data_IF_520725434301
#
_entry.id   IF_520725434301
#
_cell.length_a   1.000
_cell.length_b   1.000
_cell.length_c   1.000
_cell.angle_alpha   90.00
_cell.angle_beta   90.00
_cell.angle_gamma   90.00
#
_symmetry.space_group_name_H-M   'P 1'
#
loop_
_entity.id
_entity.type
_entity.pdbx_description
1 polymer ?
#
# COMPACT_ATOMS: atom_id res chain seq x y z
N UNK A 1 11.85 -14.74 0.17
CA UNK A 1 12.88 -14.27 0.34
C UNK A 1 13.07 -12.55 0.05
N UNK A 2 13.12 -12.49 -1.26
CA UNK A 2 13.36 -11.17 -1.82
C UNK A 2 12.26 -10.11 -1.56
N UNK A 3 11.04 -10.10 -1.21
CA UNK A 3 10.33 -9.18 -1.06
C UNK A 3 10.44 -8.77 0.47
N UNK A 4 11.15 -9.75 1.29
CA UNK A 4 11.19 -9.49 2.72
C UNK A 4 12.01 -8.84 2.79
N UNK A 5 13.27 -8.74 1.77
CA UNK A 5 14.38 -8.34 1.96
C UNK A 5 14.42 -7.10 1.55
N UNK A 6 13.68 -6.92 0.61
CA UNK A 6 13.66 -5.63 -0.35
C UNK A 6 12.50 -4.68 1.06
N UNK A 7 11.67 -5.10 1.57
CA UNK A 7 10.93 -4.06 2.79
C UNK A 7 11.77 -3.86 3.80
N UNK A 8 12.80 -4.89 4.25
CA UNK A 8 12.90 -4.32 5.40
C UNK A 8 14.19 -3.52 4.46
N UNK A 9 14.72 -3.61 3.60
CA UNK A 9 15.45 -1.83 2.74
C UNK A 9 14.55 -0.40 2.77
N UNK A 10 13.80 -0.93 2.74
CA UNK A 10 12.64 0.61 2.90
C UNK A 10 12.04 0.89 3.94
N UNK A 11 11.89 -0.05 4.57
CA UNK A 11 11.41 0.07 6.33
C UNK A 11 12.59 0.48 6.75
N UNK A 12 13.67 0.59 6.37
CA UNK A 12 15.13 0.90 7.19
C UNK A 12 15.35 2.18 6.75
N UNK A 13 15.09 2.39 5.64
CA UNK A 13 15.02 3.87 4.76
C UNK A 13 14.27 4.96 5.41
N UNK A 14 13.08 4.57 5.58
CA UNK A 14 12.10 5.33 6.10
C UNK A 14 11.83 5.43 7.48
N UNK A 15 12.53 4.89 8.47
CA UNK A 15 13.18 4.77 9.61
C UNK A 15 14.19 6.50 9.80
N UNK A 16 15.55 6.21 9.24
CA UNK A 16 16.27 7.03 8.47
C UNK A 16 15.77 8.32 7.85
N UNK A 17 14.76 7.80 7.21
CA UNK A 17 14.24 9.65 6.10
C UNK A 17 13.21 10.00 7.20
N UNK A 18 12.16 9.80 7.73
CA UNK A 18 11.52 9.82 9.05
C UNK A 18 11.63 9.44 10.62
N UNK A 19 11.62 8.69 10.83
CA UNK A 19 11.28 7.65 12.09
C UNK A 19 11.07 8.17 13.10
N UNK A 20 9.67 8.72 12.60
CA UNK A 20 8.39 8.86 13.58
C UNK A 20 6.96 8.47 12.84
N UNK A 21 7.14 7.46 12.94
CA UNK A 21 6.23 6.67 12.46
C UNK A 21 5.34 5.87 13.75
N UNK A 22 3.93 6.21 13.95
CA UNK A 22 3.15 5.51 14.89
C UNK A 22 2.39 4.10 13.92
N UNK A 23 1.69 3.44 14.81
CA UNK A 23 0.77 2.51 14.36
C UNK A 23 -0.40 2.17 15.26
N UNK A 24 -1.71 2.25 14.88
CA UNK A 24 -2.59 2.12 15.87
C UNK A 24 -3.57 1.42 15.38
N UNK A 25 -4.05 0.73 16.90
CA UNK A 25 -5.29 -0.41 16.41
C UNK A 25 -4.58 -1.41 15.84
N UNK A 26 -3.28 -2.13 15.54
CA UNK A 26 -2.58 -3.17 14.92
C UNK A 26 -3.12 -4.71 15.34
N UNK A 27 -4.09 -4.78 16.17
CA UNK A 27 -4.75 -5.59 16.88
C UNK A 27 -5.99 -6.18 15.74
N UNK A 28 -6.67 -5.18 14.76
CA UNK A 28 -7.50 -5.20 14.54
C UNK A 28 -6.98 -5.86 13.07
N UNK A 29 -5.65 -5.92 12.72
CA UNK A 29 -5.24 -6.18 11.08
C UNK A 29 -5.60 -7.59 11.13
N UNK A 30 -6.18 -8.42 10.02
CA UNK A 30 -6.74 -9.59 9.98
C UNK A 30 -5.22 -10.64 9.89
N UNK A 31 -5.20 -11.99 10.17
CA UNK A 31 -4.02 -13.14 10.89
C UNK A 31 -3.18 -12.97 9.00
N UNK A 32 -1.94 -13.19 9.06
CA UNK A 32 -1.25 -13.08 8.28
C UNK A 32 -1.48 -14.21 7.17
N UNK A 33 -2.53 -15.32 7.49
CA UNK A 33 -2.94 -16.37 7.01
C UNK A 33 -4.01 -16.13 5.89
N UNK A 34 -4.66 -15.21 6.67
CA UNK A 34 -6.04 -14.53 5.55
C UNK A 34 -5.40 -13.42 5.32
N UNK A 35 -6.21 -13.82 3.19
CA UNK A 35 -5.96 -12.77 2.35
C UNK A 35 -7.47 -11.90 2.57
N UNK A 36 -6.85 -10.38 2.62
CA UNK A 36 -8.31 -9.61 2.40
C UNK A 36 -7.73 -7.88 1.13
N UNK A 37 -8.73 -7.18 1.37
CA UNK A 37 -8.40 -6.33 0.78
C UNK A 37 -7.85 -4.79 1.79
N UNK A 38 -6.95 -4.14 1.83
CA UNK A 38 -6.34 -3.37 2.40
C UNK A 38 -6.70 -1.77 1.89
N UNK A 39 -7.58 -0.98 2.22
CA UNK A 39 -8.46 0.41 1.59
C UNK A 39 -8.20 1.48 2.20
N UNK A 40 -7.57 2.24 1.59
CA UNK A 40 -6.87 3.86 2.62
C UNK A 40 -7.59 4.45 1.67
N UNK A 41 -7.90 5.72 2.07
CA UNK A 41 -7.92 7.01 1.09
C UNK A 41 -6.81 7.67 0.48
N UNK A 42 -6.35 7.76 -0.08
CA UNK A 42 -5.42 8.17 -1.06
C UNK A 42 -4.48 9.43 -1.07
N UNK A 43 -3.65 9.82 -0.02
CA UNK A 43 -3.05 10.96 0.44
C UNK A 43 -1.87 11.41 -0.28
N UNK A 44 -0.28 10.41 -0.04
CA UNK A 44 0.53 10.52 -0.35
C UNK A 44 1.46 9.25 -1.39
N UNK A 45 2.39 9.64 -1.52
CA UNK A 45 2.70 8.69 -2.39
C UNK A 45 3.55 7.22 -1.56
N UNK A 46 3.62 7.91 0.30
CA UNK A 46 4.27 6.68 0.32
C UNK A 46 3.38 5.96 1.64
N UNK A 47 2.08 6.10 1.26
CA UNK A 47 0.86 5.65 1.73
C UNK A 47 1.35 3.89 2.07
N UNK A 48 0.97 3.96 0.71
CA UNK A 48 0.80 1.96 0.52
C UNK A 48 2.36 1.48 1.14
N UNK A 49 3.43 2.61 1.27
CA UNK A 49 4.49 1.99 2.03
C UNK A 49 4.14 1.55 3.52
N UNK A 50 3.55 2.50 4.31
CA UNK A 50 3.39 2.29 5.44
C UNK A 50 1.87 1.33 5.73
N UNK A 51 1.55 1.38 4.85
CA UNK A 51 0.13 0.33 4.80
C UNK A 51 0.90 -0.92 5.00
N UNK A 52 1.61 -1.06 3.76
CA UNK A 52 2.19 -2.52 3.86
C UNK A 52 3.11 -2.77 4.73
N UNK A 53 3.93 -1.85 5.72
CA UNK A 53 4.56 -2.14 6.79
C UNK A 53 4.02 -2.68 8.20
N UNK A 54 3.09 -2.00 8.42
CA UNK A 54 2.26 -1.99 9.72
C UNK A 54 1.86 -3.97 9.37
N UNK A 55 1.43 -4.32 8.33
CA UNK A 55 0.58 -5.59 8.11
C UNK A 55 1.61 -6.46 8.00
N UNK A 56 3.08 -6.03 8.62
CA UNK A 56 3.71 -7.75 8.38
C UNK A 56 3.48 -8.49 9.12
N UNK A 57 3.24 -9.80 8.94
CA UNK A 57 4.31 -10.49 7.78
C UNK A 57 3.64 -10.41 6.73
N UNK A 58 2.45 -9.94 6.49
CA UNK A 58 1.55 -10.27 5.01
C UNK A 58 2.29 -9.35 3.90
N UNK A 59 2.15 -9.89 2.85
CA UNK A 59 2.50 -9.93 1.23
C UNK A 59 1.34 -9.15 0.68
N UNK A 60 1.52 -8.27 0.04
CA UNK A 60 0.91 -6.85 -0.75
C UNK A 60 1.00 -7.02 -2.52
N UNK A 61 0.27 -7.30 -3.28
CA UNK A 61 0.01 -6.67 -4.18
C UNK A 61 -0.68 -5.35 -4.41
N UNK A 62 -0.25 -4.50 -5.18
CA UNK A 62 -0.48 -3.30 -6.04
C UNK A 62 -1.20 -2.91 -6.43
N UNK A 63 -2.34 -2.17 -7.45
CA UNK A 63 -2.19 -1.75 -8.35
C UNK A 63 -2.04 -0.52 -9.10
N UNK A 64 -1.04 -0.02 -10.04
CA UNK A 64 0.18 0.79 -10.29
C UNK A 64 -0.57 1.47 -11.83
N UNK A 65 -0.35 2.36 -11.74
CA UNK A 65 -0.46 3.59 -13.20
C UNK A 65 -0.12 2.59 -14.28
N UNK A 66 -0.42 2.04 -15.76
CA UNK A 66 0.45 1.45 -16.58
C UNK A 66 1.75 2.51 -17.06
N UNK A 67 1.63 3.63 -17.43
CA UNK A 67 2.49 4.36 -17.74
C UNK A 67 3.65 3.78 -17.02
N UNK A 68 3.74 4.01 -15.32
CA UNK A 68 4.98 3.61 -14.34
C UNK A 68 5.99 2.17 -15.09
N UNK A 69 5.24 0.83 -16.14
CA UNK A 69 5.81 0.11 -16.19
C UNK A 69 6.56 0.21 -18.24
N UNK A 70 6.35 1.41 -18.69
CA UNK A 70 7.22 1.69 -19.59
C UNK A 70 8.52 1.96 -19.48
N UNK A 71 9.12 2.05 -18.60
CA UNK A 71 10.76 1.48 -18.08
C UNK A 71 10.83 0.12 -17.58
N UNK A 72 11.82 -0.35 -18.99
CA UNK A 72 11.77 -2.34 -18.28
C UNK A 72 12.49 -2.27 -16.99
N UNK A 73 13.56 -1.21 -16.58
CA UNK A 73 14.04 -1.36 -15.12
C UNK A 73 13.61 -1.34 -14.11
N UNK A 74 12.48 0.02 -14.06
CA UNK A 74 11.49 0.24 -13.25
C UNK A 74 10.59 -0.56 -13.28
N UNK A 75 10.00 -1.24 -13.92
CA UNK A 75 9.11 -1.81 -14.21
C UNK A 75 8.92 -3.23 -13.28
N UNK A 76 10.35 -4.32 -14.04
CA UNK A 76 10.83 -5.18 -12.72
C UNK A 76 10.98 -4.86 -11.74
N UNK A 77 11.57 -3.50 -11.24
CA UNK A 77 11.72 -3.32 -9.94
C UNK A 77 10.46 -3.12 -9.01
N UNK A 78 9.37 -2.35 -9.55
CA UNK A 78 7.81 -2.40 -9.06
C UNK A 78 7.21 -3.96 -9.18
N UNK A 79 7.05 -4.31 -10.47
CA UNK A 79 6.98 -6.03 -10.63
C UNK A 79 7.26 -6.93 -8.75
N UNK A 80 8.59 -6.81 -8.93
CA UNK A 80 9.21 -7.73 -7.41
C UNK A 80 8.62 -6.97 -5.93
N UNK A 81 8.48 -5.84 -5.91
CA UNK A 81 7.65 -5.36 -5.05
C UNK A 81 6.21 -5.62 -5.31
N UNK A 82 5.68 -6.44 -6.14
CA UNK A 82 4.41 -6.74 -6.41
C UNK A 82 3.11 -6.01 -6.84
N UNK A 83 3.64 -4.68 -7.30
CA UNK A 83 2.56 -4.16 -8.47
C UNK A 83 2.93 -4.56 -9.77
N UNK A 84 1.30 -4.15 -10.25
CA UNK A 84 0.63 -4.73 -11.21
C UNK A 84 -0.26 -3.68 -12.21
N UNK A 85 -0.19 -3.67 -13.32
CA UNK A 85 -0.27 -2.45 -14.23
C UNK A 85 -1.96 -2.26 -14.17
N UNK A 86 -2.40 -1.19 -14.08
CA UNK A 86 -3.95 -1.00 -14.78
C UNK A 86 -3.80 0.46 -15.48
N UNK A 87 -5.01 -0.20 -16.62
CA UNK A 87 -5.07 1.13 -17.20
C UNK A 87 -6.72 1.97 -16.19
N UNK A 88 -6.44 2.98 -15.99
CA UNK A 88 -7.32 3.84 -14.90
C UNK A 88 -8.57 4.67 -15.47
N UNK A 89 -7.74 4.41 -16.98
CA UNK A 89 -9.27 5.08 -17.68
C UNK A 89 -9.95 4.54 -18.82
N UNK A 90 -9.34 2.89 -18.96
CA UNK A 90 -10.69 1.98 -19.03
C UNK A 90 -9.53 1.02 -18.58
N UNK A 91 -10.30 0.53 -17.46
CA UNK A 91 -9.68 -0.92 -16.75
C UNK A 91 -10.76 -1.93 -17.57
N UNK A 92 -9.18 -2.85 -17.66
CA UNK A 92 -10.02 -4.24 -18.43
C UNK A 92 -10.43 -5.06 -17.18
N UNK A 93 -10.84 -6.28 -17.94
CA UNK A 93 -11.40 -7.29 -17.34
C UNK A 93 -10.06 -7.86 -16.45
N UNK A 94 -8.69 -7.50 -16.31
CA UNK A 94 -7.83 -8.31 -15.68
C UNK A 94 -7.38 -7.30 -14.31
N UNK A 95 -7.87 -5.78 -14.70
CA UNK A 95 -8.28 -5.43 -13.34
C UNK A 95 -8.91 -5.65 -12.54
N UNK A 96 -9.74 -6.83 -12.48
CA UNK A 96 -10.37 -7.62 -11.56
C UNK A 96 -9.90 -9.01 -11.43
N UNK A 97 -9.99 -9.42 -12.68
CA UNK A 97 -9.47 -10.86 -12.39
C UNK A 97 -8.10 -11.31 -11.75
N UNK A 98 -6.91 -10.60 -11.89
CA UNK A 98 -5.78 -10.60 -11.79
C UNK A 98 -5.56 -10.69 -10.16
N UNK A 99 -5.88 -9.35 -9.69
CA UNK A 99 -6.31 -9.32 -8.04
C UNK A 99 -6.99 -10.69 -7.08
N UNK A 100 -8.27 -10.96 -7.98
CA UNK A 100 -8.80 -11.63 -7.61
C UNK A 100 -8.11 -13.29 -7.57
N UNK A 101 -7.41 -13.46 -8.89
CA UNK A 101 -6.90 -15.06 -8.62
C UNK A 101 -5.83 -14.85 -7.33
N UNK A 102 -5.11 -13.57 -7.10
CA UNK A 102 -4.21 -13.86 -6.38
C UNK A 102 -4.61 -13.73 -5.12
N UNK A 103 -5.44 -13.43 -4.75
CA UNK A 103 -6.03 -13.29 -3.12
C UNK A 103 -6.91 -14.85 -3.03
N UNK A 104 -7.51 -15.82 -4.14
CA UNK A 104 -7.86 -17.29 -3.81
C UNK A 104 -6.76 -18.07 -3.75
N UNK A 105 -5.70 -17.85 -4.80
CA UNK A 105 -4.37 -18.92 -4.80
C UNK A 105 -3.25 -18.70 -4.09
N UNK A 106 -3.16 -17.38 -3.79
CA UNK A 106 -1.54 -16.94 -3.30
C UNK A 106 -2.08 -16.74 -2.30
N UNK A 107 -0.74 -16.66 -1.00
CA UNK A 107 -1.19 -16.04 0.61
C UNK A 107 -0.74 -14.91 0.03
N UNK A 108 -1.31 -13.82 -0.27
CA UNK A 108 -1.34 -12.56 -0.51
C UNK A 108 -2.19 -11.58 -1.21
N UNK A 109 -2.26 -10.67 -0.03
CA UNK A 109 -3.49 -9.37 0.43
C UNK A 109 -3.51 -8.18 -1.15
N UNK A 110 -4.29 -7.48 -1.19
CA UNK A 110 -4.66 -6.26 -2.09
C UNK A 110 -4.33 -5.56 -1.36
N UNK A 111 -3.18 -4.15 -2.01
CA UNK A 111 -3.92 -2.64 -1.48
C UNK A 111 -4.15 -2.02 -2.72
N UNK A 112 -5.28 -1.54 -2.40
CA UNK A 112 -6.07 -0.21 -3.45
C UNK A 112 -6.61 1.07 -2.72
N UNK A 113 -6.57 1.50 -3.14
CA UNK A 113 -7.34 2.87 -2.95
C UNK A 113 -8.34 3.25 -3.50
N UNK A 114 -9.60 3.31 -3.03
CA UNK A 114 -10.88 2.64 -3.61
C UNK A 114 -11.03 4.34 -4.74
N UNK A 115 -10.91 5.58 -4.13
CA UNK A 115 -10.91 6.41 -5.16
C UNK A 115 -10.26 6.50 -6.70
N UNK A 116 -9.47 5.79 -6.83
CA UNK A 116 -8.26 5.56 -7.55
C UNK A 116 -7.56 6.95 -7.83
N UNK A 117 -7.94 7.70 -7.18
CA UNK A 117 -6.89 8.83 -7.25
C UNK A 117 -6.70 9.82 -6.11
N UNK A 118 -5.58 10.67 -5.86
CA UNK A 118 -5.35 11.55 -4.38
C UNK A 118 -6.61 12.53 -4.91
N UNK A 119 -6.97 12.73 -5.92
CA UNK A 119 -7.85 13.79 -5.87
C UNK A 119 -9.62 13.56 -6.14
N UNK A 120 -10.33 12.48 -5.92
CA UNK A 120 -11.05 11.94 -5.60
C UNK A 120 -11.27 11.33 -4.40
N UNK A 121 -12.85 12.06 -3.53
CA UNK A 121 -12.87 10.48 -2.12
C UNK A 121 -13.66 9.67 -2.57
N UNK A 122 -14.26 9.63 -3.76
CA UNK A 122 -15.64 8.81 -4.45
C UNK A 122 -15.08 7.22 -4.14
N UNK A 123 -15.65 6.27 -3.41
CA UNK A 123 -15.05 4.78 -3.17
C UNK A 123 -16.17 4.17 -4.33
N UNK A 124 -15.05 3.99 -5.72
CA UNK A 124 -15.58 2.99 -6.55
C UNK A 124 -15.71 1.88 -6.26
N UNK A 125 -16.73 1.17 -6.92
CA UNK A 125 -16.95 0.23 -6.76
C UNK A 125 -16.31 -1.52 -7.19
N UNK A 126 -15.50 -0.94 -7.67
CA UNK A 126 -13.82 -2.20 -7.77
C UNK A 126 -13.67 -2.87 -6.60
N UNK A 127 -13.57 -2.26 -5.61
CA UNK A 127 -13.23 -2.93 -3.94
C UNK A 127 -14.55 -3.90 -3.69
N UNK A 128 -15.31 -3.61 -4.40
CA UNK A 128 -16.36 -4.56 -3.55
C UNK A 128 -16.50 -5.69 -4.92
N UNK A 129 -16.70 -5.66 -5.91
CA UNK A 129 -16.87 -6.53 -7.06
C UNK A 129 -15.66 -7.48 -6.74
N UNK A 130 -14.25 -7.07 -6.31
CA UNK A 130 -12.84 -7.88 -6.38
C UNK A 130 -13.35 -8.80 -4.66
N UNK A 131 -13.59 -7.83 -3.44
CA UNK A 131 -14.01 -8.62 -2.10
C UNK A 131 -14.72 -10.03 -2.17
N UNK A 132 -16.04 -9.27 -2.78
CA UNK A 132 -17.43 -10.34 -3.24
C UNK A 132 -16.63 -11.59 -4.26
N UNK A 133 -16.23 -11.55 -5.35
CA UNK A 133 -15.21 -12.40 -6.23
C UNK A 133 -14.54 -13.15 -5.50
N UNK A 134 -13.52 -12.39 -4.45
CA UNK A 134 -12.44 -13.21 -3.95
C UNK A 134 -12.91 -13.77 -2.54
N UNK A 135 -13.81 -13.40 -2.05
CA UNK A 135 -14.56 -13.99 -1.03
C UNK A 135 -13.40 -13.43 0.52
N UNK A 136 -13.19 -12.15 0.10
CA UNK A 136 -12.35 -11.73 1.45
C UNK A 136 -12.97 -10.64 1.82
N UNK A 137 -12.72 -9.99 3.49
CA UNK A 137 -12.54 -8.97 3.82
C UNK A 137 -11.88 -7.86 3.25
N UNK A 138 -12.54 -6.60 3.80
CA UNK A 138 -12.32 -5.43 3.35
C UNK A 138 -11.30 -4.86 4.76
N UNK A 139 -9.73 -4.02 4.90
CA UNK A 139 -9.32 -4.25 5.98
C UNK A 139 -9.43 -2.53 5.92
N UNK A 140 -10.15 -1.72 6.79
CA UNK A 140 -9.78 -0.17 6.40
C UNK A 140 -9.05 0.19 7.00
N UNK A 141 -8.17 1.24 6.39
CA UNK A 141 -7.12 2.13 7.17
C UNK A 141 -7.04 3.37 6.71
N UNK A 142 -6.58 4.49 7.68
CA UNK A 142 -5.75 5.99 7.46
C UNK A 142 -4.87 6.38 7.74
N UNK A 143 -4.29 7.18 7.25
CA UNK A 143 -2.63 7.70 6.92
C UNK A 143 -3.26 9.15 7.68
N UNK A 144 -2.59 9.79 8.66
CA UNK A 144 -2.48 10.43 9.02
C UNK A 144 -0.74 11.38 8.80
N UNK A 145 -0.70 12.33 8.70
CA UNK A 145 0.94 12.71 8.31
C UNK A 145 1.37 13.69 7.73
N UNK A 146 2.90 13.97 7.47
CA UNK A 146 2.95 14.87 6.33
C UNK A 146 2.40 14.70 4.97
N UNK A 147 1.99 15.90 4.24
CA UNK A 147 1.37 15.51 2.82
C UNK A 147 2.69 16.01 1.61
N UNK A 148 3.92 16.68 2.34
CA UNK A 148 4.95 17.33 1.35
C UNK A 148 5.98 16.04 1.76
N UNK A 149 7.02 15.97 0.98
CA UNK A 149 8.34 15.38 1.14
C UNK A 149 9.09 16.06 2.61
N UNK A 150 9.24 17.40 2.26
CA UNK A 150 9.63 18.27 3.30
C UNK A 150 9.16 18.55 4.85
N UNK A 151 7.87 17.68 4.96
CA UNK A 151 7.41 17.41 6.45
C UNK A 151 7.92 16.25 6.80
N UNK A 152 8.10 15.19 5.62
CA UNK A 152 8.18 13.98 6.14
C UNK A 152 9.51 14.12 6.48
N UNK A 153 10.63 14.65 5.97
CA UNK A 153 11.78 15.06 6.01
C UNK A 153 12.21 15.72 7.57
N UNK A 154 11.30 16.74 7.80
CA UNK A 154 11.40 17.56 9.22
C UNK A 154 11.27 16.85 9.91
N UNK A 155 10.72 15.03 9.77
CA UNK A 155 9.98 14.01 11.01
C UNK A 155 9.04 14.38 11.44
N UNK A 156 7.91 15.04 10.61
CA UNK A 156 6.59 15.37 11.48
C UNK A 156 6.16 13.88 11.27
N UNK A 157 5.29 13.92 12.30
CA UNK A 157 4.74 12.61 13.03
C UNK A 157 3.91 11.79 11.48
N UNK A 158 4.33 10.69 11.53
CA UNK A 158 3.11 9.68 10.61
C UNK A 158 2.44 8.77 11.40
N UNK A 159 1.11 8.72 11.86
CA UNK A 159 0.49 7.93 12.44
C UNK A 159 -0.53 6.96 11.10
N UNK A 160 -0.61 5.63 11.43
CA UNK A 160 -1.35 4.93 10.37
C UNK A 160 -2.37 4.36 11.20
N UNK A 161 -4.11 4.28 11.01
CA UNK A 161 -4.41 4.03 11.97
C UNK A 161 -5.99 2.67 10.96
N UNK A 162 -5.83 1.34 11.88
CA UNK A 162 -6.87 0.51 11.57
C UNK A 162 -7.91 0.27 11.64
N UNK A 163 -8.68 0.18 10.40
CA UNK A 163 -10.44 0.13 11.85
C UNK A 163 -10.81 -1.20 11.43
N UNK A 164 -12.09 -1.39 11.66
CA UNK A 164 -13.00 -2.35 11.81
C UNK A 164 -12.73 -3.45 10.11
N UNK A 165 -12.46 -4.84 10.43
CA UNK A 165 -12.47 -5.50 9.00
C UNK A 165 -14.12 -5.38 8.75
N UNK A 166 -14.76 -4.91 7.31
CA UNK A 166 -15.81 -5.03 6.99
C UNK A 166 -16.15 -6.68 6.33
N UNK A 167 -16.67 -7.10 6.18
CA UNK A 167 -17.56 -8.16 5.99
C UNK A 167 -18.55 -7.91 4.98
N UNK A 168 -18.38 -8.47 3.92
CA UNK A 168 -19.83 -8.26 3.01
C UNK A 168 -20.53 -9.35 2.12
N UNK A 169 -20.19 -10.42 3.19
CA UNK A 169 -21.04 -11.25 3.09
C UNK A 169 -22.42 -11.34 3.04
N UNK A 170 -23.05 -10.64 3.38
CA UNK A 170 -24.68 -10.26 4.34
C UNK A 170 -24.91 -9.37 2.78
N UNK A 171 -24.20 -9.07 1.51
CA UNK A 171 -24.78 -8.20 0.25
C UNK A 171 -24.67 -9.87 -0.63
N UNK A 172 -25.68 -9.84 -0.83
CA UNK A 172 -26.50 -11.15 -1.72
C UNK A 172 -25.70 -10.76 -2.94
N UNK A 173 -26.05 -9.59 -3.53
CA UNK A 173 -26.11 -8.93 -5.36
C UNK A 173 -25.03 -7.83 -5.04
N UNK A 174 -24.05 -7.94 -6.15
CA UNK A 174 -22.91 -6.59 -6.37
C UNK A 174 -23.42 -6.02 -7.74
N UNK A 175 -25.03 -5.90 -7.76
CA UNK A 175 -25.29 -4.76 -8.45
C UNK A 175 -25.24 -3.18 -7.82
N UNK A 176 -26.08 -2.06 -8.37
CA UNK A 176 -25.46 -0.39 -7.98
C UNK A 176 -25.73 -0.20 -6.18
N UNK A 177 -26.91 -1.39 -5.94
CA UNK A 177 -27.45 -0.64 -4.75
C UNK A 177 -26.00 -1.79 -3.58
N UNK A 178 -25.71 -2.74 -3.78
CA UNK A 178 -24.58 -3.44 -3.14
C UNK A 178 -23.38 -2.95 -3.23
N UNK A 179 -23.24 -2.49 -4.53
CA UNK A 179 -21.86 -1.65 -4.69
C UNK A 179 -21.74 -0.11 -3.52
N UNK A 180 -23.10 0.20 -3.56
CA UNK A 180 -22.79 1.62 -3.04
C UNK A 180 -23.19 1.23 -1.32
N UNK A 181 -23.70 -0.05 -1.08
CA UNK A 181 -23.87 -0.09 0.43
C UNK A 181 -21.90 -0.54 0.86
N UNK A 182 -21.83 -1.25 -0.03
CA UNK A 182 -20.14 -1.49 0.44
C UNK A 182 -19.36 -0.35 0.22
N UNK A 183 -19.42 0.56 -0.39
CA UNK A 183 -18.92 1.99 -0.69
C UNK A 183 -19.40 2.88 0.57
N UNK A 184 -20.52 2.99 0.94
CA UNK A 184 -21.16 3.72 2.26
C UNK A 184 -20.34 2.96 3.77
N UNK A 185 -20.09 1.48 3.57
CA UNK A 185 -19.72 1.20 4.54
C UNK A 185 -18.00 1.54 5.29
N UNK A 186 -17.38 1.12 3.59
CA UNK A 186 -15.98 1.63 4.00
C UNK A 186 -15.96 3.23 4.40
N UNK A 187 -16.53 3.74 3.33
CA UNK A 187 -16.75 5.73 3.97
C UNK A 187 -16.95 5.95 5.37
N UNK A 188 -17.74 5.40 5.86
CA UNK A 188 -18.01 5.85 7.49
C UNK A 188 -16.62 4.59 8.43
N UNK A 189 -16.07 3.81 7.60
CA UNK A 189 -15.12 3.76 8.56
C UNK A 189 -13.80 4.51 8.12
N UNK A 190 -13.50 5.24 7.26
CA UNK A 190 -12.85 6.27 7.05
C UNK A 190 -13.19 7.57 7.52
N UNK A 191 -14.04 7.92 7.87
CA UNK A 191 -14.55 9.34 8.31
C UNK A 191 -14.42 8.85 9.25
N UNK A 192 -14.20 7.82 10.06
CA UNK A 192 -14.54 7.45 12.10
C UNK A 192 -13.03 7.49 12.13
N UNK A 193 -11.92 6.66 11.23
CA UNK A 193 -10.62 6.51 11.43
C UNK A 193 -9.97 8.42 11.47
N UNK A 194 -10.74 9.05 10.63
CA UNK A 194 -10.21 10.40 10.50
C UNK A 194 -10.57 11.05 11.52
N UNK A 195 -11.16 11.06 12.78
CA UNK A 195 -11.58 11.36 13.60
C UNK A 195 -10.82 10.99 14.90
N UNK A 196 -10.74 9.77 14.22
CA UNK A 196 -9.42 8.60 15.65
C UNK A 196 -8.23 9.76 15.71
N UNK A 197 -8.12 10.01 14.27
CA UNK A 197 -6.44 10.46 14.02
C UNK A 197 -6.38 12.04 14.35
N UNK A 198 -7.55 13.10 14.50
CA UNK A 198 -7.55 14.00 15.04
C UNK A 198 -7.11 14.39 16.39
N UNK A 199 -7.50 13.22 16.61
CA UNK A 199 -6.63 13.41 18.66
C UNK A 199 -5.49 12.92 18.56
N UNK A 200 -4.57 12.36 17.75
CA UNK A 200 -2.78 12.56 17.47
C UNK A 200 -2.51 13.49 17.50
N UNK A 201 -1.22 14.20 18.39
CA UNK A 201 -0.68 15.57 18.46
C UNK A 201 0.35 15.29 17.69
N UNK A 202 0.43 16.69 17.26
CA UNK A 202 1.98 16.94 16.16
C UNK A 202 2.98 16.59 16.81
N UNK A 203 3.84 15.90 16.42
CA UNK A 203 4.90 15.19 17.18
C UNK A 203 6.12 16.19 17.16
N UNK A 204 7.31 16.50 18.07
CA UNK A 204 8.01 16.99 18.63
C UNK A 204 8.79 17.39 16.74
N UNK A 205 9.16 18.62 16.57
CA UNK A 205 10.20 18.64 15.29
C UNK A 205 12.00 18.01 15.78
N UNK A 206 12.25 17.52 14.43
CA UNK A 206 13.27 16.88 14.88
C UNK A 206 14.08 17.94 15.17
N UNK A 207 15.40 16.97 16.03
CA UNK A 207 16.84 18.44 16.05
C UNK A 207 17.51 18.27 15.16
N UNK A 208 18.16 19.57 14.95
CA UNK A 208 18.84 19.55 13.73
C UNK A 208 20.32 18.98 13.68
N UNK A 209 20.90 18.57 14.32
CA UNK A 209 21.70 17.44 14.67
C UNK A 209 21.98 16.45 14.22
N UNK A 210 20.65 16.02 14.14
CA UNK A 210 20.38 14.51 13.65
C UNK A 210 20.20 14.62 11.90
N UNK A 211 20.45 15.40 11.44
CA UNK A 211 20.56 15.73 10.05
C UNK A 211 22.16 15.21 9.85
N UNK A 212 22.97 15.56 10.29
CA UNK A 212 24.32 15.23 10.38
C UNK A 212 24.72 13.26 9.56
N UNK A 213 24.24 12.47 10.37
CA UNK A 213 24.14 10.90 10.17
C UNK A 213 23.06 10.98 9.36
N UNK A 214 22.48 11.24 9.37
CA UNK A 214 20.50 11.01 9.08
C UNK A 214 20.80 11.13 7.69
N UNK A 215 21.17 12.18 6.83
CA UNK A 215 21.30 12.83 5.26
C UNK A 215 22.36 11.32 4.61
N UNK A 216 23.63 11.61 4.99
CA UNK A 216 24.30 10.58 4.22
C UNK A 216 23.83 8.93 4.64
N UNK A 217 23.71 8.79 6.07
CA UNK A 217 22.74 7.21 6.03
C UNK A 217 21.92 7.53 4.86
N UNK A 218 21.12 7.74 4.59
CA UNK A 218 19.79 8.15 3.59
C UNK A 218 20.39 7.45 2.26
N UNK A 219 21.40 8.33 1.62
CA UNK A 219 21.97 8.31 0.60
C UNK A 219 22.78 6.89 0.48
N UNK A 220 23.80 6.58 1.14
CA UNK A 220 24.17 5.13 1.33
C UNK A 220 23.01 4.55 0.91
N UNK A 221 21.34 4.64 1.67
CA UNK A 221 20.93 3.14 1.52
C UNK A 221 19.97 3.21 0.10
N UNK A 222 19.92 4.49 -0.02
CA UNK A 222 19.09 4.77 -1.71
C UNK A 222 20.16 4.46 -2.47
N UNK A 223 21.68 4.35 -2.63
CA UNK A 223 22.95 3.48 -3.60
C UNK A 223 22.88 1.92 -3.20
N UNK A 224 22.13 1.31 -2.14
CA UNK A 224 22.39 -0.10 -2.06
C UNK A 224 20.80 -0.21 -2.35
N UNK A 225 19.95 0.31 -2.21
CA UNK A 225 18.88 -0.06 -3.08
C UNK A 225 18.52 -0.12 -4.83
N UNK A 226 19.68 0.98 -4.93
CA UNK A 226 19.63 1.01 -6.66
C UNK A 226 20.88 0.12 -7.34
N UNK A 227 21.30 -0.54 -6.28
CA UNK A 227 22.45 -1.55 -6.44
C UNK A 227 21.55 -2.31 -6.66
N UNK A 228 20.09 -2.83 -5.81
CA UNK A 228 20.26 -4.06 -5.22
C UNK A 228 18.83 -4.19 -6.63
N UNK A 229 18.60 -3.04 -6.82
CA UNK A 229 17.81 -3.28 -8.28
C UNK A 229 18.52 -3.34 -9.21
N UNK A 230 19.62 -2.78 -9.85
CA UNK A 230 20.31 -3.00 -11.00
C UNK A 230 20.84 -4.18 -10.69
N UNK A 231 21.12 -5.26 -9.75
CA UNK A 231 21.86 -6.13 -9.68
C UNK A 231 20.64 -7.49 -9.83
N UNK A 232 19.44 -7.17 -9.10
CA UNK A 232 18.60 -8.16 -9.32
C UNK A 232 17.82 -8.12 -10.45
N UNK A 233 17.99 -7.32 -11.23
CA UNK A 233 17.40 -6.86 -12.70
C UNK A 233 18.33 -7.58 -13.81
N UNK A 234 19.74 -7.85 -13.59
CA UNK A 234 20.90 -8.61 -14.07
C UNK A 234 20.49 -9.66 -14.28
N UNK A 235 20.54 -10.13 -12.76
CA UNK A 235 20.61 -11.59 -12.53
C UNK A 235 19.26 -12.33 -12.78
N UNK A 236 18.41 -11.47 -13.18
CA UNK A 236 17.12 -12.23 -13.38
C UNK A 236 17.44 -12.48 -14.79
N UNK A 237 18.12 -12.30 -15.49
CA UNK A 237 18.21 -12.49 -17.15
C UNK A 237 18.93 -14.56 -17.24
N UNK A 238 19.60 -14.93 -16.29
CA UNK A 238 20.37 -15.60 -15.53
C UNK A 238 19.51 -16.56 -15.08
N UNK A 239 18.85 -16.76 -13.80
CA UNK A 239 17.90 -16.76 -12.99
C UNK A 239 16.31 -17.37 -13.57
N UNK A 240 15.86 -16.27 -14.34
CA UNK A 240 14.55 -16.42 -14.46
C UNK A 240 14.11 -15.93 -16.17
N UNK A 241 14.78 -16.39 -17.24
CA UNK A 241 14.78 -15.80 -18.34
C UNK A 241 13.39 -15.48 -18.73
N UNK A 242 12.45 -17.06 -18.12
CA UNK A 242 10.88 -16.73 -18.79
C UNK A 242 10.12 -15.76 -18.68
N UNK A 243 10.69 -15.24 -17.59
CA UNK A 243 9.68 -13.77 -17.34
C UNK A 243 10.39 -12.39 -18.88
N UNK A 244 10.87 -12.51 -19.40
CA UNK A 244 11.76 -11.50 -19.94
C UNK A 244 11.40 -11.86 -21.91
N UNK A 245 10.79 -12.70 -21.78
CA UNK A 245 9.94 -13.37 -22.97
C UNK A 245 8.38 -13.23 -22.74
#
# INVERSE_FOLDING_TARGET
>A
VFYAYLRGLVVFLLWVVNGNAHYHNEEKILKADDNYILVAPHRTFWDPVYMAFAARPKQFIFMAKKELFTNRLFAWWIKMCGAFPIDRENPGQDAIRYPVNVLKKQNRSLVMFPSGSRHSKDVKGGVAVIAKMAKVKIMPAAYAGPMTPKGLLAGERVDMNFGNPIDISDIKRMNDEGIAEVANRIQAEFDRLDQENQIYQPGKKRHPLTYIYRIPLALILVVILLLTMLFSYIASFIWMPEKHR
#
